data_IF_357610972611
#
_entry.id   IF_357610972611
#
_cell.length_a   1.000
_cell.length_b   1.000
_cell.length_c   1.000
_cell.angle_alpha   90.00
_cell.angle_beta   90.00
_cell.angle_gamma   90.00
#
_symmetry.space_group_name_H-M   'P 1'
#
loop_
_entity.id
_entity.type
_entity.pdbx_description
1 polymer ?
#
# COMPACT_ATOMS: atom_id res chain seq x y z
N UNK A 1 4.06 -24.51 -9.11
CA UNK A 1 3.49 -23.26 -8.85
C UNK A 1 3.66 -21.89 -10.13
N UNK A 2 2.54 -21.98 -10.59
CA UNK A 2 2.95 -20.75 -11.90
C UNK A 2 3.83 -19.76 -11.29
N UNK A 3 4.36 -19.31 -12.17
CA UNK A 3 5.28 -18.14 -12.16
C UNK A 3 4.84 -16.69 -12.24
N UNK A 4 4.07 -16.60 -12.98
CA UNK A 4 3.08 -15.62 -13.61
C UNK A 4 2.05 -15.06 -12.86
N UNK A 5 1.74 -16.47 -12.09
CA UNK A 5 0.25 -16.17 -11.11
C UNK A 5 0.77 -15.71 -9.70
N UNK A 6 2.17 -16.23 -9.22
CA UNK A 6 2.84 -15.42 -8.14
C UNK A 6 3.38 -13.98 -8.35
N UNK A 7 3.48 -13.79 -9.65
CA UNK A 7 4.01 -12.22 -10.19
C UNK A 7 3.05 -11.18 -9.48
N UNK A 8 1.70 -11.91 -10.27
CA UNK A 8 0.39 -11.04 -10.28
C UNK A 8 0.15 -11.09 -9.17
N UNK A 9 0.43 -12.11 -7.88
CA UNK A 9 -0.30 -11.35 -7.18
C UNK A 9 0.32 -11.07 -5.81
N UNK A 10 1.65 -11.11 -6.41
CA UNK A 10 2.91 -10.02 -5.57
C UNK A 10 2.36 -8.94 -5.72
N UNK A 11 2.38 -8.49 -7.09
CA UNK A 11 2.14 -6.81 -7.21
C UNK A 11 1.04 -6.46 -7.19
N UNK A 12 -0.51 -7.34 -6.92
CA UNK A 12 -1.25 -6.89 -6.65
C UNK A 12 -1.68 -6.54 -5.13
N UNK A 13 -0.59 -7.08 -4.04
CA UNK A 13 -0.96 -7.05 -2.76
C UNK A 13 -0.40 -5.74 -2.27
N UNK A 14 0.55 -5.08 -3.46
CA UNK A 14 1.10 -3.71 -3.43
C UNK A 14 0.17 -2.44 -4.14
N UNK A 15 -0.39 -3.11 -4.97
CA UNK A 15 -1.28 -2.27 -5.65
C UNK A 15 -2.18 -1.42 -5.23
N UNK A 16 -2.92 -2.50 -4.79
CA UNK A 16 -4.27 -2.78 -4.28
C UNK A 16 -4.11 -1.97 -2.86
N UNK A 17 -3.72 -1.52 -1.78
CA UNK A 17 -3.15 -0.60 -0.34
C UNK A 17 -3.16 0.70 -1.55
N UNK A 18 -2.22 0.78 -2.36
CA UNK A 18 -1.90 1.98 -2.94
C UNK A 18 -2.65 2.91 -4.15
N UNK A 19 -3.70 2.24 -4.44
CA UNK A 19 -4.68 2.78 -4.69
C UNK A 19 -5.98 3.07 -4.33
N UNK A 20 -6.28 2.19 -3.10
CA UNK A 20 -7.66 2.45 -2.04
C UNK A 20 -7.27 4.01 -1.35
N UNK A 21 -5.97 4.75 -1.26
CA UNK A 21 -5.24 5.75 -0.77
C UNK A 21 -5.59 6.86 -2.08
N UNK A 22 -5.42 6.30 -2.89
CA UNK A 22 -4.88 7.25 -4.43
C UNK A 22 -6.58 7.37 -4.62
N UNK A 23 -7.47 6.55 -4.55
CA UNK A 23 -8.95 6.36 -4.81
C UNK A 23 -9.80 7.23 -4.16
N UNK A 24 -9.37 7.03 -2.68
CA UNK A 24 -10.07 7.83 -1.60
C UNK A 24 -9.77 8.99 -1.90
N UNK A 25 -8.85 9.49 -2.28
CA UNK A 25 -8.53 11.27 -1.92
C UNK A 25 -8.78 11.57 -3.37
N UNK A 26 -8.82 10.92 -4.55
CA UNK A 26 -9.61 11.26 -5.91
C UNK A 26 -10.87 11.55 -5.41
N UNK A 27 -11.44 10.95 -4.91
CA UNK A 27 -13.47 11.50 -4.35
C UNK A 27 -13.63 12.71 -4.23
N UNK A 28 -14.82 12.96 -5.27
CA UNK A 28 -15.00 14.75 -4.95
C UNK A 28 -15.77 14.71 -4.10
N UNK A 29 -15.39 14.62 -2.91
CA UNK A 29 -15.75 14.75 -1.22
C UNK A 29 -15.22 15.47 -0.34
N UNK A 30 -16.12 16.60 -0.38
CA UNK A 30 -15.60 18.38 0.33
C UNK A 30 -15.07 17.53 1.64
N UNK A 31 -15.13 16.46 2.86
CA UNK A 31 -14.69 16.26 4.00
C UNK A 31 -13.64 15.36 3.77
N UNK A 32 -12.57 15.73 2.68
CA UNK A 32 -11.40 14.65 2.76
C UNK A 32 -10.23 15.35 4.08
N UNK A 33 -9.63 14.60 4.69
CA UNK A 33 -8.49 14.63 5.53
C UNK A 33 -7.77 15.52 4.63
N UNK A 34 -6.68 16.48 4.98
CA UNK A 34 -5.67 17.12 4.38
C UNK A 34 -6.27 17.88 2.92
N UNK A 35 -7.60 18.08 2.38
CA UNK A 35 -7.74 18.25 1.67
C UNK A 35 -7.81 20.02 1.07
N UNK A 36 -8.24 20.77 2.29
CA UNK A 36 -7.76 21.87 2.70
C UNK A 36 -6.58 22.34 3.04
N UNK A 37 -5.65 21.68 2.92
CA UNK A 37 -3.97 22.17 3.28
C UNK A 37 -3.54 22.40 2.14
N UNK A 38 -2.89 23.81 1.93
CA UNK A 38 -1.66 23.80 1.19
C UNK A 38 -0.61 22.73 0.80
N UNK A 39 -0.92 22.34 1.79
CA UNK A 39 0.57 20.88 1.39
C UNK A 39 -0.13 19.39 1.61
N UNK A 40 -1.49 19.58 1.62
CA UNK A 40 -2.47 18.54 1.36
C UNK A 40 -1.91 17.05 1.08
N UNK A 41 -1.42 17.65 -0.61
CA UNK A 41 -0.82 16.35 -1.23
C UNK A 41 0.42 16.04 -1.10
N UNK A 42 1.03 16.55 -0.28
CA UNK A 42 2.66 16.20 0.23
C UNK A 42 2.04 15.43 1.22
N UNK A 43 1.65 15.50 2.11
CA UNK A 43 1.27 14.93 3.62
C UNK A 43 0.62 13.44 2.98
N UNK A 44 -0.12 13.47 1.67
CA UNK A 44 -0.67 12.23 1.44
C UNK A 44 0.46 11.33 0.52
N UNK A 45 1.71 12.09 -0.41
CA UNK A 45 2.07 11.41 -0.67
C UNK A 45 3.56 10.84 0.22
N UNK A 46 3.55 11.65 1.31
CA UNK A 46 4.45 10.64 2.12
C UNK A 46 4.37 9.57 2.98
N UNK A 47 2.17 9.55 3.04
CA UNK A 47 1.68 8.75 3.71
C UNK A 47 1.94 7.51 2.56
N UNK A 48 1.64 7.50 1.15
CA UNK A 48 1.54 6.72 0.57
C UNK A 48 3.15 6.18 -0.07
N UNK A 49 4.17 6.73 0.57
CA UNK A 49 5.98 6.06 0.79
C UNK A 49 5.66 5.25 1.84
N UNK A 50 5.64 5.90 2.84
CA UNK A 50 5.30 5.25 4.21
C UNK A 50 4.55 3.76 4.19
N UNK A 51 3.59 4.18 3.49
CA UNK A 51 2.71 2.36 3.20
C UNK A 51 3.53 1.36 2.12
N UNK A 52 3.91 1.89 1.33
CA UNK A 52 4.90 1.11 0.59
C UNK A 52 5.99 0.49 1.47
N UNK A 53 6.56 1.73 2.80
CA UNK A 53 8.26 1.08 3.56
C UNK A 53 7.32 -0.21 4.10
N UNK A 54 6.41 0.30 4.75
CA UNK A 54 5.53 -0.97 5.64
C UNK A 54 5.26 -1.87 5.28
N UNK A 55 4.48 -1.80 4.08
CA UNK A 55 4.43 -3.16 3.09
C UNK A 55 5.93 -4.18 3.25
N UNK A 56 7.13 -3.40 2.33
CA UNK A 56 8.22 -3.91 2.34
C UNK A 56 8.77 -4.67 3.12
N UNK A 57 8.91 -3.53 4.96
CA UNK A 57 9.43 -4.30 5.82
C UNK A 57 8.55 -5.45 6.41
N UNK A 58 6.95 -5.18 6.36
CA UNK A 58 6.16 -6.66 7.16
C UNK A 58 6.50 -8.12 5.66
N UNK A 59 6.33 -7.90 4.52
CA UNK A 59 7.03 -9.01 3.95
C UNK A 59 8.48 -9.58 3.86
N UNK A 60 9.59 -8.66 4.36
CA UNK A 60 10.58 -9.23 5.54
C UNK A 60 10.43 -9.23 6.52
N UNK A 61 9.71 -8.82 7.41
CA UNK A 61 9.31 -9.71 8.91
C UNK A 61 8.41 -10.58 8.45
N UNK A 62 7.71 -10.98 7.41
CA UNK A 62 7.02 -12.18 7.61
C UNK A 62 8.02 -13.72 7.07
N UNK A 63 8.49 -13.16 5.94
CA UNK A 63 9.70 -13.62 5.64
C UNK A 63 10.85 -14.43 6.57
N UNK A 64 11.45 -13.63 7.40
CA UNK A 64 12.17 -13.57 8.47
C UNK A 64 11.46 -14.04 9.61
N UNK A 65 10.11 -14.15 10.09
CA UNK A 65 9.57 -14.56 10.99
C UNK A 65 8.72 -16.54 10.74
N UNK A 66 9.42 -17.15 9.47
CA UNK A 66 8.93 -17.94 9.00
C UNK A 66 7.89 -19.42 9.73
N UNK A 67 6.85 -18.49 10.17
CA UNK A 67 5.44 -19.54 11.00
C UNK A 67 4.60 -20.23 10.14
N UNK A 68 4.42 -19.62 8.94
CA UNK A 68 3.76 -20.18 7.91
C UNK A 68 4.44 -20.52 6.77
N UNK A 69 5.42 -21.33 6.27
CA UNK A 69 5.81 -22.10 5.32
C UNK A 69 5.96 -23.66 5.94
N UNK A 70 4.68 -23.68 6.61
CA UNK A 70 4.54 -25.56 7.29
C UNK A 70 3.63 -25.99 7.13
N UNK A 71 2.51 -25.40 5.79
CA UNK A 71 1.51 -26.30 5.19
C UNK A 71 1.76 -26.67 3.77
#
# INVERSE_FOLDING_TARGET
MNPTIYILTFLSAIFLPLNLIVGFFGMNTNALPFAKEEYGSYFVFVLLVLVVIALLIGIKLLKKFNIIFRL
#
